data_IF_108953262633
#
_entry.id   IF_108953262633
#
_cell.length_a   1.000
_cell.length_b   1.000
_cell.length_c   1.000
_cell.angle_alpha   90.00
_cell.angle_beta   90.00
_cell.angle_gamma   90.00
#
_symmetry.space_group_name_H-M   'P 1'
#
loop_
_entity.id
_entity.type
_entity.pdbx_description
1 polymer ?
#
# COMPACT_ATOMS: atom_id res chain seq x y z
N UNK A 1 -11.18 -13.71 2.99
CA UNK A 1 -10.92 -11.86 3.43
C UNK A 1 -10.01 -11.10 2.17
N UNK A 2 -10.69 -9.99 2.33
CA UNK A 2 -10.06 -8.88 1.72
C UNK A 2 -8.79 -8.42 2.25
N UNK A 3 -7.97 -8.11 2.00
CA UNK A 3 -6.91 -7.01 3.10
C UNK A 3 -7.33 -5.65 3.90
N UNK A 4 -8.09 -4.87 2.76
CA UNK A 4 -8.93 -3.93 3.58
C UNK A 4 -10.44 -4.04 2.88
N UNK A 5 -11.43 -3.20 3.46
CA UNK A 5 -12.65 -3.06 2.74
C UNK A 5 -12.89 -1.72 1.97
N UNK A 6 -12.36 -1.88 0.64
CA UNK A 6 -12.48 -0.60 -0.34
C UNK A 6 -13.61 0.01 -0.40
N UNK A 7 -13.59 1.38 -0.86
CA UNK A 7 -14.72 2.38 -0.77
C UNK A 7 -14.62 2.90 -2.18
N UNK A 8 -13.11 3.25 -2.10
CA UNK A 8 -13.17 3.88 -3.61
C UNK A 8 -11.56 3.52 -4.06
N UNK A 9 -11.51 3.08 -5.14
CA UNK A 9 -10.44 2.54 -5.67
C UNK A 9 -9.95 3.04 -6.71
N UNK A 10 -10.65 4.65 -6.98
CA UNK A 10 -10.10 5.83 -8.13
C UNK A 10 -8.68 5.81 -7.68
N UNK A 11 -7.70 5.87 -8.85
CA UNK A 11 -6.60 6.39 -8.63
C UNK A 11 -5.74 5.33 -7.66
N UNK A 12 -5.58 4.37 -7.38
CA UNK A 12 -4.94 3.60 -6.51
C UNK A 12 -3.86 2.45 -7.06
N UNK A 13 -3.66 2.60 -8.79
CA UNK A 13 -2.99 2.16 -9.68
C UNK A 13 -1.75 3.21 -9.65
N UNK A 14 -2.55 4.70 -9.59
CA UNK A 14 -1.24 5.63 -9.42
C UNK A 14 -0.57 5.90 -8.33
N UNK A 15 -1.44 5.58 -7.30
CA UNK A 15 -0.56 5.68 -6.19
C UNK A 15 0.70 4.43 -5.95
N UNK A 16 -0.15 3.20 -6.31
CA UNK A 16 0.93 1.90 -6.59
C UNK A 16 1.95 2.12 -7.18
N UNK A 17 2.29 2.35 -8.23
CA UNK A 17 3.22 3.28 -9.33
C UNK A 17 3.91 4.31 -9.04
N UNK A 18 3.51 5.31 -8.58
CA UNK A 18 4.16 6.48 -8.07
C UNK A 18 4.84 5.72 -6.75
N UNK A 19 4.49 5.19 -5.68
CA UNK A 19 5.12 5.13 -4.55
C UNK A 19 6.51 4.03 -4.94
N UNK A 20 6.14 3.01 -6.00
CA UNK A 20 7.03 2.14 -6.18
C UNK A 20 7.97 2.53 -7.33
N UNK A 21 7.81 3.66 -7.77
CA UNK A 21 8.92 3.66 -8.50
C UNK A 21 9.77 5.04 -7.95
N UNK A 22 8.98 5.50 -7.03
CA UNK A 22 9.96 6.78 -5.95
C UNK A 22 10.91 5.91 -5.29
N UNK A 23 10.91 4.30 -4.41
CA UNK A 23 11.24 3.33 -3.28
C UNK A 23 12.81 3.46 -4.30
N UNK A 24 11.89 2.73 -5.48
CA UNK A 24 13.24 2.14 -6.27
C UNK A 24 13.98 3.17 -6.89
N UNK A 25 13.97 4.31 -7.10
CA UNK A 25 14.86 5.38 -7.54
C UNK A 25 15.96 5.48 -6.15
N UNK A 26 15.53 5.29 -5.00
CA UNK A 26 16.40 5.55 -4.05
C UNK A 26 17.34 4.73 -3.25
N UNK A 27 16.96 3.21 -3.90
CA UNK A 27 17.46 2.00 -3.57
C UNK A 27 17.24 1.56 -2.67
N UNK A 28 15.82 1.42 -2.69
CA UNK A 28 15.15 0.93 -1.36
C UNK A 28 14.79 -0.88 -1.71
N UNK A 29 14.77 -1.53 -0.68
CA UNK A 29 14.63 -3.07 -1.15
C UNK A 29 13.35 -3.48 -1.87
N UNK A 30 13.72 -4.46 -2.73
CA UNK A 30 12.58 -4.81 -3.35
C UNK A 30 11.43 -5.51 -2.82
N UNK A 31 11.75 -5.81 -2.15
CA UNK A 31 10.58 -6.81 -1.28
C UNK A 31 9.80 -6.37 -0.21
N UNK A 32 10.28 -5.54 0.43
CA UNK A 32 9.79 -3.93 1.54
C UNK A 32 8.87 -2.95 0.41
N UNK A 33 9.95 -2.48 -0.52
CA UNK A 33 9.42 -1.51 -1.73
C UNK A 33 7.83 -2.28 -1.78
N UNK A 34 7.69 -3.22 -2.60
CA UNK A 34 6.54 -4.16 -3.16
C UNK A 34 5.51 -3.69 -2.60
N UNK A 35 5.92 -4.26 -0.93
CA UNK A 35 4.75 -4.47 0.49
C UNK A 35 4.58 -2.83 0.55
N UNK A 36 5.18 -2.21 0.85
CA UNK A 36 4.87 -0.63 0.67
C UNK A 36 3.85 0.32 -0.10
N UNK A 37 4.46 0.00 -0.87
CA UNK A 37 3.39 0.24 -2.29
C UNK A 37 2.27 -0.06 -2.29
N UNK A 38 1.58 -1.63 -2.12
CA UNK A 38 0.77 -1.93 -2.09
C UNK A 38 0.00 -1.77 -0.80
N UNK A 39 0.74 -1.69 0.20
CA UNK A 39 0.10 -1.28 1.56
C UNK A 39 -0.29 -0.16 1.50
N UNK A 40 0.03 1.05 0.91
CA UNK A 40 -0.39 2.67 0.84
C UNK A 40 -1.26 2.82 -0.24
N UNK A 41 -1.13 1.80 -1.74
CA UNK A 41 -2.53 1.75 -2.35
C UNK A 41 -3.87 1.35 -2.04
N UNK A 42 -3.40 0.74 -0.93
CA UNK A 42 -4.59 -0.42 -0.57
C UNK A 42 -5.24 0.17 0.50
N UNK A 43 -4.56 1.05 1.24
CA UNK A 43 -4.79 2.35 2.41
C UNK A 43 -5.56 3.49 1.94
N UNK A 44 -5.35 3.47 0.21
CA UNK A 44 -6.08 4.71 -0.56
C UNK A 44 -7.69 4.48 -0.72
N UNK A 45 -7.72 3.58 -0.50
CA UNK A 45 -9.14 2.79 -1.07
C UNK A 45 -10.40 2.92 0.70
N UNK A 46 -9.97 2.56 1.41
CA UNK A 46 -10.85 2.80 2.61
C UNK A 46 -11.93 4.49 2.70
N UNK A 47 -10.75 5.38 2.21
CA UNK A 47 -11.53 6.80 1.83
C UNK A 47 -12.09 7.04 0.57
N UNK A 48 -13.03 8.09 0.80
CA UNK A 48 -13.43 8.95 -0.80
C UNK A 48 -12.71 10.09 -1.22
N UNK A 49 -12.41 10.24 -2.50
CA UNK A 49 -11.30 11.11 -2.82
C UNK A 49 -10.23 10.59 -3.01
N UNK A 50 -9.57 11.60 -3.80
CA UNK A 50 -8.02 11.69 -4.49
C UNK A 50 -6.98 11.44 -3.76
N UNK A 51 -7.12 11.82 -2.08
CA UNK A 51 -5.69 11.63 -1.17
C UNK A 51 -6.81 12.39 0.20
N UNK A 52 -6.40 11.20 0.33
CA UNK A 52 -6.88 11.28 2.06
C UNK A 52 -5.55 10.94 2.31
N UNK A 53 -5.45 11.64 4.47
CA UNK A 53 -4.53 11.41 4.73
C UNK A 53 -4.67 9.57 5.51
N UNK A 54 -3.49 9.14 5.24
CA UNK A 54 -3.57 7.59 5.87
C UNK A 54 -2.48 7.67 7.30
N UNK A 55 -3.38 7.35 7.92
CA UNK A 55 -2.46 6.86 9.46
C UNK A 55 -1.38 5.66 9.46
N UNK A 56 -0.17 6.03 9.68
CA UNK A 56 0.50 5.34 10.17
C UNK A 56 0.39 3.43 10.39
N UNK A 57 -0.40 3.47 11.73
CA UNK A 57 -0.72 2.55 12.37
C UNK A 57 -1.65 1.72 11.52
N UNK A 58 -2.53 2.02 10.35
CA UNK A 58 -3.34 1.47 9.03
C UNK A 58 -1.96 0.90 8.55
N UNK A 59 -1.19 2.21 8.13
CA UNK A 59 -0.23 1.43 7.33
C UNK A 59 0.39 0.29 7.22
N UNK A 60 0.73 0.57 8.85
CA UNK A 60 1.54 -0.64 10.10
C UNK A 60 0.99 -2.18 9.81
N UNK A 61 -0.25 -2.24 9.93
CA UNK A 61 -1.60 -2.77 10.02
C UNK A 61 -1.48 -3.61 9.06
N UNK A 62 -1.86 -2.93 7.87
CA UNK A 62 -1.59 -3.80 6.31
C UNK A 62 -0.08 -4.43 5.83
N UNK A 63 0.86 -3.67 5.92
CA UNK A 63 2.37 -4.08 5.47
C UNK A 63 2.21 -5.40 6.37
N UNK A 64 2.10 -5.58 7.72
CA UNK A 64 2.12 -6.52 8.36
C UNK A 64 1.63 -7.61 7.79
N UNK A 65 0.04 -7.61 7.47
CA UNK A 65 -0.89 -8.78 6.93
C UNK A 65 -0.43 -9.32 5.47
N UNK A 66 0.13 -8.29 4.17
CA UNK A 66 0.89 -8.26 3.10
C UNK A 66 2.00 -9.16 3.07
N UNK A 67 2.61 -8.96 4.64
CA UNK A 67 4.46 -9.86 4.72
C UNK A 67 4.05 -11.09 4.88
N UNK A 68 3.05 -11.02 5.80
CA UNK A 68 2.36 -12.58 6.08
C UNK A 68 2.24 -13.03 5.33
N UNK A 69 1.62 -12.49 4.37
CA UNK A 69 1.02 -13.34 3.37
C UNK A 69 1.63 -13.70 1.72
N UNK A 70 2.81 -13.04 1.77
CA UNK A 70 3.67 -13.19 0.64
C UNK A 70 5.11 -13.37 1.16
N UNK A 71 5.88 -13.74 2.30
CA UNK A 71 7.07 -13.80 2.54
C UNK A 71 6.99 -15.21 3.59
N UNK A 72 5.73 -15.12 4.42
CA UNK A 72 5.70 -16.16 5.19
C UNK A 72 4.54 -17.32 5.10
N UNK A 73 4.88 -17.47 3.43
CA UNK A 73 3.58 -18.47 2.88
C UNK A 73 3.45 -19.79 2.74
#
# INVERSE_FOLDING_TARGET
SGIVDAKDPTGAGDVLTCMMTYLLSKGEDLVWSFIYSNAVAAAKTISEGPYGSISRELLESIMSRLYLRLVKS
#
